data_IF_337127692471
#
_entry.id   IF_337127692471
#
_cell.length_a   1.000
_cell.length_b   1.000
_cell.length_c   1.000
_cell.angle_alpha   90.00
_cell.angle_beta   90.00
_cell.angle_gamma   90.00
#
_symmetry.space_group_name_H-M   'P 1'
#
loop_
_entity.id
_entity.type
_entity.pdbx_description
1 polymer ?
#
# COMPACT_ATOMS: atom_id res chain seq x y z
N UNK A 1 -5.75 -20.04 -30.74
CA UNK A 1 -6.06 -19.79 -29.60
C UNK A 1 -5.55 -20.80 -28.29
N UNK A 2 -4.33 -19.61 -27.91
CA UNK A 2 -4.05 -19.69 -26.16
C UNK A 2 -5.00 -19.90 -25.23
N UNK A 3 -4.72 -20.32 -24.25
CA UNK A 3 -5.35 -20.33 -22.90
C UNK A 3 -6.03 -18.97 -22.36
N UNK A 4 -4.67 -17.76 -22.36
CA UNK A 4 -4.44 -16.16 -22.52
C UNK A 4 -5.50 -15.89 -23.34
N UNK A 5 -5.84 -16.22 -24.72
CA UNK A 5 -6.53 -15.63 -25.24
C UNK A 5 -8.10 -15.82 -25.25
N UNK A 6 -8.50 -17.27 -24.11
CA UNK A 6 -9.64 -17.27 -23.95
C UNK A 6 -9.99 -16.80 -23.13
N UNK A 7 -8.94 -16.68 -22.34
CA UNK A 7 -9.46 -15.71 -21.00
C UNK A 7 -9.83 -14.18 -21.06
N UNK A 8 -8.85 -13.48 -22.05
CA UNK A 8 -9.19 -12.38 -22.67
C UNK A 8 -10.79 -12.27 -23.34
N UNK A 9 -11.25 -13.35 -24.18
CA UNK A 9 -12.07 -12.81 -25.00
C UNK A 9 -13.24 -13.21 -23.61
N UNK A 10 -13.45 -14.41 -22.40
CA UNK A 10 -13.88 -14.22 -21.61
C UNK A 10 -14.51 -13.59 -20.65
N UNK A 11 -13.24 -12.52 -20.67
CA UNK A 11 -13.06 -11.43 -19.79
C UNK A 11 -14.49 -10.09 -20.49
N UNK A 12 -14.16 -10.16 -21.46
CA UNK A 12 -14.92 -9.27 -22.67
C UNK A 12 -16.38 -9.09 -22.82
N UNK A 13 -17.08 -10.87 -22.41
CA UNK A 13 -18.27 -11.30 -22.04
C UNK A 13 -19.07 -11.23 -21.03
N UNK A 14 -17.66 -10.89 -19.62
CA UNK A 14 -18.39 -11.31 -18.19
C UNK A 14 -17.79 -10.34 -17.59
N UNK A 15 -17.09 -9.47 -18.16
CA UNK A 15 -17.07 -7.86 -17.37
C UNK A 15 -17.72 -6.81 -18.01
N UNK A 16 -18.18 -6.01 -16.97
CA UNK A 16 -18.66 -4.84 -16.93
C UNK A 16 -17.83 -4.19 -18.26
N UNK A 17 -19.07 -2.90 -19.36
CA UNK A 17 -18.18 -2.69 -20.41
C UNK A 17 -17.36 -1.18 -20.24
N UNK A 18 -17.43 -1.25 -18.62
CA UNK A 18 -16.26 -0.28 -17.67
C UNK A 18 -15.35 -0.85 -17.38
N UNK A 19 -15.14 -1.69 -17.12
CA UNK A 19 -13.93 -2.60 -16.15
C UNK A 19 -12.51 -2.85 -17.84
N UNK A 20 -11.31 -2.53 -16.83
CA UNK A 20 -10.11 -3.10 -17.35
C UNK A 20 -9.87 -3.93 -18.31
N UNK A 21 -9.96 -4.36 -19.40
CA UNK A 21 -9.88 -5.76 -19.79
C UNK A 21 -8.36 -5.95 -20.23
N UNK A 22 -7.79 -7.01 -20.26
CA UNK A 22 -6.55 -7.47 -20.16
C UNK A 22 -5.83 -7.32 -21.72
N UNK A 23 -6.82 -7.33 -23.07
CA UNK A 23 -6.26 -7.84 -23.80
C UNK A 23 -6.23 -5.86 -24.24
N UNK A 24 -7.04 -5.33 -23.67
CA UNK A 24 -6.62 -3.51 -24.23
C UNK A 24 -5.86 -2.79 -22.88
N UNK A 25 -4.91 -3.53 -22.67
CA UNK A 25 -3.81 -3.14 -21.39
C UNK A 25 -2.93 -2.16 -22.56
N UNK A 26 -2.43 -0.78 -22.15
CA UNK A 26 -1.05 -0.14 -22.56
C UNK A 26 -0.04 -1.15 -22.90
N UNK A 27 0.09 -2.13 -21.82
CA UNK A 27 1.30 -2.92 -22.13
C UNK A 27 2.21 -2.27 -21.20
N UNK A 28 3.69 -2.81 -21.44
CA UNK A 28 4.92 -2.96 -20.34
C UNK A 28 5.41 -1.69 -20.91
N UNK A 29 6.61 -1.04 -20.06
CA UNK A 29 7.73 -0.38 -20.78
C UNK A 29 8.37 -1.28 -21.37
N UNK A 30 8.57 -2.25 -21.56
CA UNK A 30 9.91 -3.09 -21.73
C UNK A 30 8.84 -4.17 -22.60
N UNK A 31 9.02 -4.40 -23.75
CA UNK A 31 8.15 -5.89 -24.46
C UNK A 31 8.58 -6.44 -23.84
N UNK A 32 7.47 -7.79 -23.73
CA UNK A 32 7.85 -9.34 -23.96
C UNK A 32 7.07 -9.83 -24.07
N UNK A 33 7.21 -11.07 -24.70
CA UNK A 33 6.18 -11.97 -25.35
C UNK A 33 5.01 -12.37 -24.56
N UNK A 34 3.73 -12.11 -24.90
CA UNK A 34 2.52 -12.76 -24.38
C UNK A 34 2.55 -14.15 -23.79
N UNK A 35 2.46 -14.81 -22.49
CA UNK A 35 2.24 -16.03 -21.90
C UNK A 35 1.04 -16.90 -22.70
N UNK A 36 1.50 -17.63 -22.77
CA UNK A 36 0.26 -18.54 -23.57
C UNK A 36 -1.33 -19.11 -22.57
N UNK A 37 -0.86 -18.38 -21.30
CA UNK A 37 -1.44 -19.59 -20.16
C UNK A 37 -2.16 -18.03 -19.61
N UNK A 38 -1.36 -16.91 -19.01
CA UNK A 38 -1.59 -15.73 -18.12
C UNK A 38 -2.02 -15.08 -18.95
N UNK A 39 -3.07 -13.93 -18.25
CA UNK A 39 -3.79 -12.77 -18.81
C UNK A 39 -2.28 -11.70 -18.05
N UNK A 40 -2.30 -10.84 -18.68
CA UNK A 40 -1.38 -9.47 -18.48
C UNK A 40 -1.25 -9.49 -16.98
N UNK A 41 -2.70 -8.87 -16.11
CA UNK A 41 -2.75 -8.73 -14.90
C UNK A 41 -2.40 -9.81 -13.79
N UNK A 42 -2.56 -11.04 -14.36
CA UNK A 42 -2.56 -11.86 -13.40
C UNK A 42 -0.67 -12.48 -13.60
N UNK A 43 0.11 -11.83 -14.86
CA UNK A 43 1.64 -12.10 -14.68
C UNK A 43 2.26 -11.19 -13.98
N UNK A 44 0.91 -9.97 -13.32
CA UNK A 44 1.33 -8.64 -12.43
C UNK A 44 1.88 -8.75 -11.06
N UNK A 45 0.47 -9.58 -10.97
CA UNK A 45 0.29 -10.34 -9.67
C UNK A 45 1.22 -11.20 -9.27
N UNK A 46 1.37 -12.24 -9.84
CA UNK A 46 2.53 -13.10 -9.64
C UNK A 46 3.77 -12.61 -9.46
N UNK A 47 4.42 -11.90 -10.36
CA UNK A 47 5.57 -10.71 -9.94
C UNK A 47 5.49 -10.19 -8.66
N UNK A 48 4.43 -9.91 -8.57
CA UNK A 48 4.61 -9.17 -7.02
C UNK A 48 4.82 -9.67 -5.53
N UNK A 49 3.79 -11.09 -6.07
CA UNK A 49 4.03 -11.74 -4.90
C UNK A 49 5.30 -12.49 -4.90
N UNK A 50 5.84 -12.70 -5.90
CA UNK A 50 7.21 -13.46 -5.39
C UNK A 50 8.45 -12.32 -5.26
N UNK A 51 7.99 -11.11 -5.46
CA UNK A 51 9.19 -10.13 -5.06
C UNK A 51 10.04 -9.86 -4.05
N UNK A 52 11.52 -9.36 -3.78
CA UNK A 52 11.84 -9.39 -1.98
C UNK A 52 11.27 -8.51 -1.50
N UNK A 53 10.78 -7.55 -2.06
CA UNK A 53 9.72 -6.22 -1.40
C UNK A 53 8.05 -6.79 -0.85
N UNK A 54 7.83 -7.26 -1.32
CA UNK A 54 6.31 -8.29 -1.01
C UNK A 54 6.57 -8.98 0.14
N UNK A 55 7.96 -9.65 0.41
CA UNK A 55 8.29 -10.75 1.87
C UNK A 55 8.54 -9.85 2.92
N UNK A 56 9.09 -8.79 2.56
CA UNK A 56 9.64 -8.39 3.57
C UNK A 56 8.47 -7.09 4.33
N UNK A 57 7.21 -6.89 3.64
CA UNK A 57 6.16 -6.59 4.36
C UNK A 57 5.70 -7.24 5.28
N UNK A 58 5.50 -8.06 5.78
CA UNK A 58 5.64 -9.03 6.92
C UNK A 58 6.53 -8.67 7.98
N UNK A 59 7.90 -8.28 7.80
CA UNK A 59 8.66 -7.52 8.79
C UNK A 59 8.86 -6.42 8.95
N UNK A 60 7.64 -5.39 8.53
CA UNK A 60 7.60 -4.19 8.63
C UNK A 60 5.88 -3.69 9.14
N UNK A 61 5.93 -2.79 10.31
CA UNK A 61 5.55 -2.37 11.19
C UNK A 61 4.26 -1.29 10.00
N UNK A 62 2.53 -1.73 10.11
CA UNK A 62 1.76 -0.47 9.79
C UNK A 62 1.89 0.59 10.64
N UNK A 63 1.23 0.72 12.03
CA UNK A 63 0.93 1.97 12.30
C UNK A 63 1.92 1.96 13.71
N UNK A 64 2.06 0.80 14.89
CA UNK A 64 2.96 0.83 15.87
C UNK A 64 4.03 0.02 16.19
N UNK A 65 5.08 0.66 16.47
CA UNK A 65 6.80 0.18 17.17
C UNK A 65 6.28 -0.65 18.52
N UNK A 66 6.69 -1.90 18.30
CA UNK A 66 6.48 -2.89 19.65
C UNK A 66 6.75 -4.14 19.11
N UNK A 67 7.16 -4.67 20.71
CA UNK A 67 6.99 -6.29 20.86
C UNK A 67 6.24 -7.15 21.27
N UNK A 68 5.23 -7.08 20.93
CA UNK A 68 4.16 -8.36 21.41
C UNK A 68 3.94 -9.09 19.82
N UNK A 69 3.31 -10.36 19.94
CA UNK A 69 2.82 -10.93 19.16
C UNK A 69 1.60 -11.41 19.07
N UNK A 70 1.11 -10.06 18.47
CA UNK A 70 -0.20 -9.62 17.87
C UNK A 70 -0.65 -8.46 16.77
N UNK A 71 0.62 -7.63 17.24
CA UNK A 71 0.57 -6.69 15.99
C UNK A 71 0.33 -6.18 14.77
N UNK A 72 -0.36 -6.01 13.85
CA UNK A 72 -0.69 -6.08 12.59
C UNK A 72 0.49 -5.69 11.78
N UNK A 73 1.27 -6.35 10.80
CA UNK A 73 2.25 -5.94 9.70
C UNK A 73 1.81 -5.73 8.43
N UNK A 74 2.47 -4.86 7.92
CA UNK A 74 1.59 -4.90 6.28
C UNK A 74 1.25 -5.83 5.56
N UNK A 75 1.94 -6.90 5.38
CA UNK A 75 1.62 -7.72 4.72
C UNK A 75 -0.02 -8.22 5.18
N UNK A 76 -0.68 -7.94 6.55
CA UNK A 76 -1.29 -8.39 6.79
C UNK A 76 -2.86 -7.17 6.36
N UNK A 77 -2.43 -6.35 6.90
CA UNK A 77 -3.45 -5.22 5.71
C UNK A 77 -3.38 -5.26 4.42
N UNK A 78 -2.07 -5.55 3.82
CA UNK A 78 -2.11 -5.67 2.38
C UNK A 78 -3.37 -6.58 1.86
N UNK A 79 -2.93 -7.65 2.39
CA UNK A 79 -3.89 -9.15 2.41
C UNK A 79 -5.62 -8.38 2.70
N UNK A 80 -5.87 -7.98 3.45
CA UNK A 80 -7.37 -7.44 4.13
C UNK A 80 -7.70 -6.60 2.74
N UNK A 81 -6.92 -5.09 2.41
CA UNK A 81 -7.40 -4.33 1.01
C UNK A 81 -7.39 -5.20 -0.15
N UNK A 82 -6.77 -6.36 0.11
CA UNK A 82 -7.25 -6.94 -1.42
C UNK A 82 -8.40 -7.73 -1.23
N UNK A 83 -8.49 -8.22 0.06
CA UNK A 83 -10.24 -8.79 0.08
C UNK A 83 -11.02 -8.29 -0.22
N UNK A 84 -11.00 -6.92 0.32
CA UNK A 84 -11.92 -5.82 0.32
C UNK A 84 -12.25 -5.02 -1.27
N UNK A 85 -10.79 -5.16 -1.84
CA UNK A 85 -11.08 -4.42 -3.17
C UNK A 85 -11.42 -6.05 -4.05
N UNK A 86 -11.35 -6.88 -3.96
CA UNK A 86 -11.60 -8.64 -4.91
C UNK A 86 -12.86 -8.59 -4.56
N UNK A 87 -13.75 -8.23 -3.35
CA UNK A 87 -15.03 -7.97 -2.89
C UNK A 87 -16.11 -7.24 -4.01
N UNK A 88 -15.22 -5.81 -3.56
CA UNK A 88 -16.36 -5.20 -4.71
C UNK A 88 -16.13 -5.27 -6.16
N UNK A 89 -14.78 -5.25 -6.67
CA UNK A 89 -14.22 -5.45 -7.84
C UNK A 89 -15.50 -6.89 -9.02
N UNK A 90 -15.67 -7.67 -7.76
CA UNK A 90 -16.49 -9.12 -8.57
C UNK A 90 -17.97 -8.44 -8.34
N UNK A 91 -18.34 -7.70 -7.40
CA UNK A 91 -19.94 -7.15 -6.91
C UNK A 91 -20.00 -6.09 -8.31
N UNK A 92 -19.19 -5.31 -8.82
CA UNK A 92 -19.06 -4.42 -9.92
C UNK A 92 -18.68 -4.97 -10.94
N UNK A 93 -18.36 -6.31 -11.38
CA UNK A 93 -17.75 -6.79 -12.95
C UNK A 93 -16.62 -6.58 -13.31
N UNK A 94 -15.82 -5.98 -12.48
CA UNK A 94 -14.35 -4.87 -12.81
C UNK A 94 -13.83 -5.90 -12.92
N UNK A 95 -11.99 -6.10 -13.47
CA UNK A 95 -11.13 -7.27 -13.59
C UNK A 95 -10.64 -7.15 -12.20
N UNK A 96 -10.92 -8.19 -11.91
CA UNK A 96 -10.21 -9.11 -10.08
C UNK A 96 -8.87 -9.20 -10.17
N UNK A 97 -8.59 -9.75 -11.63
CA UNK A 97 -6.86 -9.66 -11.63
C UNK A 97 -5.79 -8.33 -11.34
N UNK A 98 -6.47 -7.56 -12.29
CA UNK A 98 -6.21 -5.99 -11.92
C UNK A 98 -5.94 -5.59 -10.30
N UNK A 99 -7.42 -5.49 -10.17
CA UNK A 99 -7.52 -5.03 -8.43
C UNK A 99 -6.97 -5.95 -7.67
N UNK A 100 -6.77 -7.25 -7.65
CA UNK A 100 -5.86 -7.70 -7.09
C UNK A 100 -4.39 -7.81 -7.30
N UNK A 101 -3.76 -7.28 -7.94
CA UNK A 101 -2.26 -7.07 -8.59
C UNK A 101 -1.94 -5.75 -7.80
N UNK A 102 -2.97 -4.36 -8.26
CA UNK A 102 -2.56 -3.12 -8.00
C UNK A 102 -2.79 -3.12 -5.76
N UNK A 103 -4.08 -4.29 -5.60
CA UNK A 103 -4.32 -3.66 -4.00
C UNK A 103 -2.84 -4.93 -3.22
N UNK A 104 -1.79 -6.02 -4.55
CA UNK A 104 -1.02 -6.39 -3.99
C UNK A 104 0.67 -5.04 -3.70
N UNK A 105 0.35 -4.51 -4.93
CA UNK A 105 1.96 -3.57 -4.86
C UNK A 105 1.82 -2.31 -4.48
N UNK A 106 0.72 -2.09 -3.49
CA UNK A 106 0.75 -0.53 -3.16
C UNK A 106 1.42 -0.24 -2.06
N UNK A 107 1.69 -0.96 -1.24
CA UNK A 107 2.45 -0.75 -0.61
C UNK A 107 4.04 -1.27 0.21
N UNK A 108 4.37 -1.55 -1.44
CA UNK A 108 5.85 -1.69 -1.50
C UNK A 108 6.74 -1.61 -1.19
N UNK A 109 6.77 -0.03 -1.18
CA UNK A 109 7.63 1.10 -1.09
C UNK A 109 7.44 1.73 0.52
N UNK A 110 6.82 1.25 1.20
CA UNK A 110 6.79 1.80 2.77
C UNK A 110 7.77 1.61 3.53
N UNK A 111 8.29 2.35 4.17
CA UNK A 111 9.81 2.50 5.04
C UNK A 111 9.34 1.60 6.44
N UNK A 112 10.31 1.17 6.79
CA UNK A 112 10.59 1.04 8.12
C UNK A 112 10.01 1.95 9.14
N UNK A 113 9.11 1.10 10.15
CA UNK A 113 8.12 1.96 10.96
C UNK A 113 7.32 3.11 10.31
N UNK A 114 6.89 2.35 9.43
CA UNK A 114 5.38 2.82 8.76
C UNK A 114 5.47 4.34 8.53
N UNK A 115 4.61 5.67 9.05
CA UNK A 115 4.47 7.10 8.64
C UNK A 115 6.11 7.82 9.16
N UNK A 116 6.63 7.11 10.27
CA UNK A 116 7.47 7.63 11.19
C UNK A 116 8.27 7.76 9.79
N UNK A 117 9.06 6.71 9.10
CA UNK A 117 9.87 6.63 8.74
C UNK A 117 9.89 7.45 7.50
N UNK A 118 8.24 7.23 6.84
CA UNK A 118 8.13 7.84 5.43
C UNK A 118 8.30 9.81 5.80
N UNK A 119 8.00 10.40 7.02
CA UNK A 119 7.85 11.69 7.68
C UNK A 119 9.72 12.00 7.53
N UNK A 120 10.47 11.01 8.44
CA UNK A 120 11.80 11.39 8.59
C UNK A 120 12.50 11.42 7.25
N UNK A 121 12.22 10.59 6.13
CA UNK A 121 13.34 10.61 4.48
C UNK A 121 12.49 11.73 3.80
N UNK A 122 11.41 12.24 4.17
CA UNK A 122 10.67 13.07 3.57
C UNK A 122 11.28 14.62 3.81
N UNK A 123 11.77 14.88 5.08
CA UNK A 123 11.92 15.85 5.84
C UNK A 123 13.82 16.21 5.44
N UNK A 124 14.28 14.91 4.89
CA UNK A 124 15.87 15.03 4.96
C UNK A 124 15.96 14.89 3.53
N UNK A 125 15.95 14.02 2.99
CA UNK A 125 16.03 14.05 1.63
C UNK A 125 15.58 15.24 0.53
N UNK A 126 16.49 15.68 -0.32
CA UNK A 126 16.30 16.57 -0.91
C UNK A 126 15.27 16.40 -2.14
N UNK A 127 15.30 15.07 -2.52
CA UNK A 127 14.44 14.93 -3.75
C UNK A 127 13.34 14.24 -3.12
N UNK A 128 13.11 14.30 -1.79
CA UNK A 128 11.40 13.81 -1.19
C UNK A 128 11.10 12.96 -1.31
N UNK A 129 10.72 12.62 -0.22
CA UNK A 129 9.65 10.90 0.08
C UNK A 129 8.27 10.73 0.02
N UNK A 130 7.66 9.31 -0.81
CA UNK A 130 6.74 9.42 -0.62
C UNK A 130 6.07 7.58 -0.86
N UNK A 131 5.51 6.67 0.23
CA UNK A 131 5.58 5.58 -0.63
C UNK A 131 4.60 5.13 -1.79
N UNK A 132 4.07 5.82 -1.98
CA UNK A 132 3.17 5.62 -3.16
C UNK A 132 4.26 5.69 -4.54
N UNK A 133 5.01 6.92 -4.36
CA UNK A 133 5.99 6.58 -5.53
C UNK A 133 7.06 6.39 -5.08
N UNK A 134 7.55 5.32 -4.16
CA UNK A 134 8.62 4.23 -3.65
C UNK A 134 8.14 3.22 -4.02
N UNK A 135 6.75 2.89 -3.99
CA UNK A 135 6.54 1.42 -4.68
C UNK A 135 6.71 1.37 -5.98
N UNK A 136 6.15 2.51 -6.59
CA UNK A 136 7.06 2.43 -8.57
C UNK A 136 8.32 1.99 -8.39
N UNK A 137 8.99 2.71 -7.87
CA UNK A 137 10.38 2.60 -7.49
C UNK A 137 10.57 1.39 -7.52
N UNK A 138 10.41 0.80 -5.96
CA UNK A 138 10.29 -0.99 -5.96
C UNK A 138 10.35 -1.51 -7.02
N UNK A 139 9.15 -1.47 -8.24
CA UNK A 139 9.02 -2.31 -8.67
C UNK A 139 9.22 -2.08 -10.59
N UNK A 140 9.81 -0.67 -10.87
CA UNK A 140 10.56 -0.21 -12.03
C UNK A 140 12.49 -0.53 -12.00
N UNK A 141 13.03 -0.21 -10.79
CA UNK A 141 14.09 -0.10 -10.64
C UNK A 141 14.77 -0.83 -9.59
N UNK A 142 14.20 -1.15 -8.51
CA UNK A 142 14.83 -1.80 -6.80
C UNK A 142 14.76 -3.22 -7.52
N UNK A 143 14.09 -4.07 -7.85
CA UNK A 143 13.51 -5.25 -7.53
C UNK A 143 13.91 -5.87 -8.85
N UNK A 144 14.53 -7.12 -8.95
CA UNK A 144 14.81 -8.50 -9.89
C UNK A 144 16.32 -7.56 -9.97
N UNK A 145 17.29 -7.40 -9.06
CA UNK A 145 18.37 -7.02 -9.28
C UNK A 145 19.15 -5.66 -9.83
N UNK A 146 17.47 -4.56 -10.05
CA UNK A 146 18.11 -3.50 -10.52
C UNK A 146 16.87 -3.16 -11.96
N UNK A 147 16.63 -4.39 -12.40
CA UNK A 147 15.83 -4.70 -13.99
C UNK A 147 14.02 -4.07 -13.46
N UNK A 148 14.05 -4.58 -12.53
CA UNK A 148 12.73 -3.63 -11.90
C UNK A 148 11.52 -5.09 -12.56
N UNK A 149 10.55 -4.77 -12.00
CA UNK A 149 9.32 -6.36 -12.71
C UNK A 149 8.57 -5.97 -13.64
N UNK A 150 8.90 -4.77 -14.65
CA UNK A 150 8.23 -4.66 -15.83
C UNK A 150 6.82 -4.71 -16.24
N UNK A 151 6.10 -4.06 -14.62
CA UNK A 151 4.65 -4.48 -14.45
C UNK A 151 3.85 -3.66 -15.92
N UNK A 152 2.41 -4.11 -16.08
CA UNK A 152 1.51 -3.27 -16.91
C UNK A 152 1.39 -1.60 -16.76
N UNK A 153 1.48 -0.86 -17.20
CA UNK A 153 0.84 0.47 -16.99
C UNK A 153 -0.62 0.53 -16.32
N UNK A 154 -1.25 0.12 -16.22
CA UNK A 154 -2.47 -0.25 -15.17
C UNK A 154 -2.35 -0.48 -13.59
N UNK A 155 -1.48 -1.46 -13.65
CA UNK A 155 -0.91 -2.10 -12.29
C UNK A 155 -0.23 -0.90 -11.44
N UNK A 156 1.06 -0.28 -12.80
CA UNK A 156 1.77 0.86 -12.02
C UNK A 156 0.68 1.92 -11.66
N UNK A 157 0.04 2.63 -12.78
CA UNK A 157 -1.20 3.42 -12.55
C UNK A 157 -1.93 3.36 -11.09
N UNK A 158 -2.23 2.26 -10.98
CA UNK A 158 -3.22 1.66 -9.87
C UNK A 158 -2.27 2.12 -8.41
N UNK A 159 -1.11 1.46 -8.38
CA UNK A 159 -0.29 1.75 -7.51
C UNK A 159 -0.13 2.92 -6.98
N UNK A 160 0.71 3.76 -7.63
CA UNK A 160 0.75 4.87 -7.67
C UNK A 160 -0.58 5.96 -7.03
N UNK A 161 -1.48 5.90 -7.46
CA UNK A 161 -2.50 6.65 -7.31
C UNK A 161 -3.61 6.03 -6.37
N UNK A 162 -3.45 5.03 -5.34
CA UNK A 162 -4.39 4.51 -4.24
C UNK A 162 -4.32 5.45 -3.14
N UNK A 163 -3.71 6.51 -3.22
CA UNK A 163 -4.15 7.76 -1.97
C UNK A 163 -4.83 8.03 -2.33
N UNK A 164 -6.07 8.72 -1.26
CA UNK A 164 -7.06 9.60 -0.65
C UNK A 164 -7.01 10.67 -2.29
N UNK A 165 -5.86 11.80 -2.29
CA UNK A 165 -5.86 12.88 -3.00
C UNK A 165 -5.67 12.17 -4.44
N UNK A 166 -5.43 11.10 -4.86
CA UNK A 166 -5.27 10.74 -6.35
C UNK A 166 -6.57 10.23 -6.60
N UNK A 167 -6.74 9.67 -7.87
CA UNK A 167 -7.55 9.41 -8.59
C UNK A 167 -6.73 8.14 -9.74
N UNK A 168 -6.86 7.24 -9.92
CA UNK A 168 -6.20 5.69 -10.89
C UNK A 168 -6.88 6.14 -11.95
N UNK A 169 -6.83 5.80 -13.26
CA UNK A 169 -7.22 6.11 -14.53
C UNK A 169 -8.08 4.96 -14.71
N UNK A 170 -7.81 3.80 -14.01
CA UNK A 170 -8.67 2.27 -14.00
C UNK A 170 -10.14 2.50 -12.94
N UNK A 171 -11.01 2.24 -13.04
CA UNK A 171 -12.01 1.80 -12.26
C UNK A 171 -11.54 1.10 -10.99
N UNK A 172 -10.72 -0.23 -11.26
CA UNK A 172 -10.20 -1.19 -10.30
C UNK A 172 -8.71 -0.34 -9.85
N UNK A 173 -8.22 0.30 -9.82
CA UNK A 173 -7.26 1.73 -8.95
C UNK A 173 -7.71 2.23 -8.20
N UNK A 174 -9.25 2.85 -8.72
CA UNK A 174 -10.23 3.72 -7.97
C UNK A 174 -11.25 2.94 -6.67
N UNK A 175 -11.27 1.13 -7.17
CA UNK A 175 -11.69 0.58 -6.19
C UNK A 175 -10.38 -0.07 -5.02
N UNK A 176 -9.37 -0.19 -5.20
CA UNK A 176 -7.85 -0.27 -4.26
C UNK A 176 -8.03 0.81 -3.50
N UNK A 177 -7.77 2.33 -3.94
CA UNK A 177 -8.15 3.35 -3.22
C UNK A 177 -8.74 3.36 -2.06
N UNK A 178 -10.33 3.13 -2.40
CA UNK A 178 -11.27 2.57 -1.63
C UNK A 178 -10.83 2.13 -0.19
N UNK A 179 -10.44 0.83 -1.02
CA UNK A 179 -10.58 -0.73 0.09
C UNK A 179 -9.35 0.09 0.96
N UNK A 180 -8.59 0.51 0.66
CA UNK A 180 -7.68 0.94 1.30
C UNK A 180 -8.17 1.84 2.66
N UNK A 181 -8.97 3.24 2.21
CA UNK A 181 -9.41 3.67 3.49
C UNK A 181 -10.24 2.89 4.60
N UNK A 182 -11.04 2.17 4.03
CA UNK A 182 -12.08 0.75 4.39
C UNK A 182 -11.14 0.33 5.62
N UNK A 183 -9.87 -0.62 5.01
CA UNK A 183 -9.54 -1.25 5.63
C UNK A 183 -8.55 -1.11 6.92
N UNK A 184 -7.73 0.31 6.59
CA UNK A 184 -7.22 1.34 7.22
C UNK A 184 -8.08 1.68 8.78
N UNK A 185 -9.19 2.81 8.41
CA UNK A 185 -10.13 3.25 9.37
C UNK A 185 -10.25 1.55 10.39
N UNK A 186 -10.91 1.00 9.84
CA UNK A 186 -11.24 -0.65 10.55
C UNK A 186 -9.96 -1.17 11.84
N UNK A 187 -8.68 -1.16 11.20
CA UNK A 187 -7.54 -1.94 11.94
C UNK A 187 -7.02 -0.93 12.98
N UNK A 188 -7.08 0.69 12.18
CA UNK A 188 -6.90 1.28 13.58
C UNK A 188 -7.67 1.56 14.85
N UNK A 189 -9.10 0.85 14.15
CA UNK A 189 -10.45 0.98 15.63
C UNK A 189 -9.55 -0.27 16.34
N UNK A 190 -9.91 -1.27 15.49
CA UNK A 190 -9.51 -2.20 16.32
C UNK A 190 -7.82 -2.52 17.16
N UNK A 191 -6.97 -1.68 16.63
CA UNK A 191 -5.66 -1.59 17.19
C UNK A 191 -6.03 -1.13 18.41
N UNK A 192 -6.87 0.45 18.57
CA UNK A 192 -6.83 1.12 19.29
C UNK A 192 -7.58 0.70 20.54
N UNK A 193 -8.63 -0.01 20.31
CA UNK A 193 -9.31 -0.57 21.10
C UNK A 193 -8.72 -1.45 21.97
N UNK A 194 -7.92 -2.52 21.01
CA UNK A 194 -7.28 -3.27 21.62
C UNK A 194 -6.24 -3.47 22.64
N UNK A 195 -5.40 -2.35 22.69
CA UNK A 195 -4.48 -1.20 23.60
C UNK A 195 -5.23 -0.72 24.72
N UNK A 196 -6.64 0.13 24.26
CA UNK A 196 -7.27 0.59 25.56
C UNK A 196 -6.73 2.06 25.28
N UNK A 197 -6.52 2.39 23.94
CA UNK A 197 -6.02 3.74 24.00
C UNK A 197 -7.81 4.28 23.42
N UNK A 198 -8.63 3.76 23.37
CA UNK A 198 -10.13 3.66 23.06
C UNK A 198 -10.84 2.90 23.58
N UNK A 199 -11.63 3.46 24.78
CA UNK A 199 -13.06 2.45 24.51
C UNK A 199 -14.39 2.49 23.39
N UNK A 200 -14.91 1.35 23.18
CA UNK A 200 -15.69 1.12 22.29
C UNK A 200 -17.02 2.43 22.46
N UNK A 201 -17.13 2.78 23.79
CA UNK A 201 -18.17 4.21 23.83
C UNK A 201 -17.90 4.98 23.75
N UNK A 202 -16.59 5.28 23.14
CA UNK A 202 -15.93 6.69 22.68
C UNK A 202 -16.03 6.79 21.42
N UNK A 203 -16.36 6.01 20.76
CA UNK A 203 -16.73 6.01 19.27
C UNK A 203 -17.92 6.81 18.57
N UNK A 204 -17.74 7.83 17.55
CA UNK A 204 -19.00 8.37 17.87
C UNK A 204 -20.01 8.10 17.46
N UNK A 205 -21.22 8.20 17.94
CA UNK A 205 -22.56 7.72 18.21
C UNK A 205 -22.97 7.66 16.81
N UNK A 206 -23.07 8.75 15.96
CA UNK A 206 -23.79 9.06 14.52
C UNK A 206 -23.04 7.78 13.82
N UNK A 207 -21.53 7.85 14.13
CA UNK A 207 -20.35 6.64 12.96
C UNK A 207 -21.45 5.46 13.29
N UNK A 208 -21.16 5.08 14.14
CA UNK A 208 -21.15 3.76 14.66
C UNK A 208 -22.85 3.30 14.26
N UNK A 209 -24.10 4.25 14.43
CA UNK A 209 -25.71 4.32 14.06
C UNK A 209 -25.43 3.98 12.55
N UNK A 210 -24.51 4.38 11.84
CA UNK A 210 -24.52 4.38 10.67
C UNK A 210 -23.98 3.52 10.24
N UNK A 211 -22.41 3.34 10.23
CA UNK A 211 -21.64 1.79 10.01
C UNK A 211 -21.57 0.70 10.56
N UNK A 212 -21.90 0.92 11.90
CA UNK A 212 -22.43 -0.62 12.61
C UNK A 212 -21.22 -0.34 13.98
N UNK A 213 -21.47 -0.93 15.11
CA UNK A 213 -20.56 -1.13 16.32
C UNK A 213 -19.23 -2.08 16.05
N UNK A 214 -19.16 -2.63 15.31
CA UNK A 214 -18.18 -3.77 15.31
C UNK A 214 -17.76 -3.89 13.84
N UNK A 215 -16.46 -4.16 13.73
CA UNK A 215 -15.50 -4.42 12.45
C UNK A 215 -16.18 -4.91 11.51
N UNK A 216 -16.83 -6.02 11.74
CA UNK A 216 -17.58 -6.75 10.39
C UNK A 216 -18.59 -5.81 9.87
N UNK A 217 -19.41 -4.96 10.69
CA UNK A 217 -20.76 -4.15 10.51
C UNK A 217 -20.22 -3.03 9.50
N UNK A 218 -18.81 -2.58 10.33
CA UNK A 218 -18.30 -1.39 9.32
C UNK A 218 -17.72 -1.65 7.74
N UNK A 219 -17.03 -2.80 8.18
CA UNK A 219 -16.84 -3.51 6.93
C UNK A 219 -17.98 -3.40 5.45
N UNK A 220 -18.76 -4.62 6.50
CA UNK A 220 -19.73 -4.61 5.59
C UNK A 220 -20.69 -3.69 4.79
N UNK A 221 -21.22 -2.97 5.94
CA UNK A 221 -21.81 -1.10 5.59
C UNK A 221 -20.72 -0.45 4.72
N UNK A 222 -19.64 -0.28 4.62
CA UNK A 222 -18.67 0.99 3.69
C UNK A 222 -18.75 -0.06 2.26
N UNK A 223 -18.23 -1.43 2.43
CA UNK A 223 -18.51 -2.14 0.88
C UNK A 223 -19.77 -2.70 0.41
N UNK A 224 -20.83 -2.48 0.61
CA UNK A 224 -22.09 -2.40 0.07
C UNK A 224 -22.41 -1.00 -0.26
N UNK A 225 -21.88 -0.11 1.12
CA UNK A 225 -22.51 1.49 -0.27
C UNK A 225 -21.31 1.74 -1.23
N UNK A 226 -20.18 1.66 -1.20
CA UNK A 226 -19.02 1.53 -2.41
C UNK A 226 -19.97 0.80 -3.37
N UNK A 227 -20.56 -0.21 -3.34
CA UNK A 227 -21.24 -0.95 -4.43
C UNK A 227 -22.15 -0.52 -5.03
N UNK A 228 -22.85 -0.01 -4.30
CA UNK A 228 -24.15 0.50 -4.62
C UNK A 228 -23.97 1.78 -4.79
N UNK A 229 -23.40 2.94 -4.38
CA UNK A 229 -23.08 4.24 -4.67
C UNK A 229 -22.61 4.30 -6.24
N UNK A 230 -21.72 3.34 -6.94
CA UNK A 230 -21.04 3.36 -7.80
C UNK A 230 -21.93 2.92 -8.89
N UNK A 231 -21.55 3.66 -10.54
CA UNK A 231 -22.11 3.52 -11.83
C UNK A 231 -21.83 4.20 -12.54
N UNK A 232 -21.39 3.13 -13.96
CA UNK A 232 -20.92 3.34 -14.97
C UNK A 232 -19.46 3.73 -14.83
N UNK A 233 -19.16 2.56 -14.11
CA UNK A 233 -17.63 2.80 -13.89
C UNK A 233 -16.79 3.78 -12.80
N UNK A 234 -17.76 4.99 -12.66
CA UNK A 234 -17.29 5.73 -11.28
C UNK A 234 -17.59 5.03 -10.13
N UNK A 235 -16.30 4.73 -9.56
CA UNK A 235 -16.48 4.27 -8.28
C UNK A 235 -16.43 5.26 -7.01
N UNK A 236 -17.61 5.60 -6.73
CA UNK A 236 -17.75 6.47 -4.81
C UNK A 236 -18.45 5.85 -3.80
N UNK A 237 -18.36 6.29 -3.14
CA UNK A 237 -19.03 6.14 -1.75
C UNK A 237 -20.15 7.15 -1.52
N UNK A 238 -21.43 6.80 -1.16
CA UNK A 238 -22.70 8.01 -1.23
C UNK A 238 -22.01 8.75 -0.60
N UNK A 239 -22.73 9.83 -0.68
CA UNK A 239 -22.41 11.58 0.07
C UNK A 239 -22.27 11.39 2.06
N UNK A 240 -23.66 11.05 2.36
CA UNK A 240 -23.63 10.20 4.04
C UNK A 240 -22.47 9.72 4.43
N UNK A 241 -22.61 8.68 4.15
CA UNK A 241 -21.51 7.77 4.43
C UNK A 241 -20.06 8.06 4.46
N UNK A 242 -19.84 8.71 3.02
CA UNK A 242 -18.31 9.22 3.17
C UNK A 242 -18.70 10.09 3.95
N UNK A 243 -19.20 11.12 4.20
CA UNK A 243 -18.92 12.48 5.57
C UNK A 243 -18.84 11.45 6.90
N UNK A 244 -19.75 10.34 6.89
CA UNK A 244 -19.43 9.79 8.56
C UNK A 244 -17.76 9.18 8.17
N UNK A 245 -17.89 7.94 7.37
CA UNK A 245 -16.50 7.37 7.09
C UNK A 245 -15.27 8.94 7.46
N UNK A 246 -15.13 10.21 6.74
CA UNK A 246 -14.20 11.27 7.16
C UNK A 246 -14.53 11.50 8.32
N UNK A 247 -15.38 11.74 9.36
CA UNK A 247 -15.79 11.95 10.15
C UNK A 247 -14.89 11.18 11.17
N UNK A 248 -15.60 9.87 11.46
CA UNK A 248 -14.59 8.69 11.84
C UNK A 248 -12.99 8.68 11.79
N UNK A 249 -12.70 8.82 10.63
CA UNK A 249 -10.96 9.17 10.19
C UNK A 249 -10.36 10.37 11.23
N UNK A 250 -11.28 11.45 11.46
CA UNK A 250 -10.59 12.71 11.41
C UNK A 250 -10.61 12.24 13.25
N UNK A 251 -12.09 11.68 13.96
CA UNK A 251 -11.62 11.18 15.35
C UNK A 251 -10.48 10.42 15.85
N UNK A 252 -10.16 9.69 14.84
CA UNK A 252 -9.20 8.37 15.21
C UNK A 252 -7.55 9.44 15.14
N UNK A 253 -7.72 10.03 14.26
CA UNK A 253 -6.64 10.90 14.28
C UNK A 253 -6.51 11.94 14.84
N UNK A 254 -7.67 12.74 15.56
CA UNK A 254 -7.38 13.16 17.29
C UNK A 254 -6.65 12.79 18.35
N UNK A 255 -7.39 11.37 18.26
CA UNK A 255 -7.52 11.02 19.57
C UNK A 255 -7.01 9.62 19.75
N UNK A 256 -6.01 8.84 18.55
CA UNK A 256 -5.19 7.76 18.68
C UNK A 256 -3.79 8.48 18.10
N UNK A 257 -3.43 8.87 17.13
CA UNK A 257 -2.02 9.58 16.93
C UNK A 257 -1.90 10.62 17.66
N UNK A 258 -2.26 11.58 18.41
CA UNK A 258 -1.79 12.51 19.08
C UNK A 258 -1.63 12.11 20.78
N UNK A 259 -1.65 10.83 21.02
CA UNK A 259 -0.82 10.26 22.41
C UNK A 259 0.10 10.32 22.59
N UNK A 260 0.91 10.85 23.58
CA UNK A 260 2.45 10.71 24.05
C UNK A 260 3.35 9.76 23.72
N UNK A 261 2.96 8.61 24.13
CA UNK A 261 3.56 7.48 24.05
C UNK A 261 3.97 6.93 22.65
N UNK A 262 3.32 7.14 21.96
CA UNK A 262 3.46 6.68 20.64
C UNK A 262 4.24 7.88 19.87
N UNK A 263 3.85 9.20 20.21
CA UNK A 263 4.59 10.43 19.97
C UNK A 263 6.34 10.39 20.19
N UNK A 264 6.63 9.62 21.16
CA UNK A 264 7.72 9.20 21.52
C UNK A 264 8.35 8.44 21.13
N UNK A 265 7.77 7.17 20.55
CA UNK A 265 8.10 5.74 19.74
C UNK A 265 8.38 6.38 18.44
N UNK A 266 7.59 7.13 17.84
CA UNK A 266 7.90 7.78 16.40
C UNK A 266 8.72 8.55 15.97
N UNK A 267 9.66 9.30 17.12
CA UNK A 267 10.26 10.37 17.67
C UNK A 267 11.64 9.62 17.54
N UNK A 268 11.41 8.82 18.43
CA UNK A 268 12.67 7.61 18.07
C UNK A 268 13.48 6.69 17.25
N UNK A 269 12.33 6.52 16.22
CA UNK A 269 12.14 6.05 14.83
C UNK A 269 12.39 6.65 13.78
N UNK A 270 12.13 8.24 14.06
CA UNK A 270 12.63 9.27 12.85
C UNK A 270 14.27 9.90 13.42
N UNK A 271 14.51 9.71 14.39
CA UNK A 271 15.81 9.64 14.91
C UNK A 271 16.79 8.49 14.33
N UNK A 272 16.26 7.38 14.48
CA UNK A 272 17.14 6.37 14.04
C UNK A 272 17.45 6.36 12.29
N UNK A 273 16.08 6.45 11.63
CA UNK A 273 16.23 6.78 10.25
C UNK A 273 17.44 8.12 10.16
N UNK A 274 16.86 9.04 10.47
CA UNK A 274 18.17 10.29 10.08
C UNK A 274 19.23 9.73 10.09
N UNK A 275 19.66 9.27 11.76
CA UNK A 275 21.05 8.67 11.77
C UNK A 275 21.74 7.93 10.50
N UNK A 276 20.80 6.77 10.26
CA UNK A 276 20.96 5.79 8.76
C UNK A 276 21.00 7.01 7.36
N UNK A 277 20.20 7.62 7.40
CA UNK A 277 20.22 8.95 6.48
C UNK A 277 21.52 9.29 6.32
N UNK A 278 21.73 10.25 7.17
CA UNK A 278 23.17 10.83 7.42
C UNK A 278 24.20 10.17 6.96
N UNK A 279 24.43 8.42 7.76
CA UNK A 279 25.68 7.70 7.42
C UNK A 279 25.89 7.45 6.16
N UNK A 280 24.73 7.42 4.98
CA UNK A 280 24.54 6.68 3.95
C UNK A 280 24.62 7.68 3.25
N UNK A 281 24.32 9.07 3.33
CA UNK A 281 24.77 10.33 2.35
C UNK A 281 26.06 10.84 3.05
N UNK A 282 27.14 10.44 3.54
CA UNK A 282 28.45 11.07 3.67
C UNK A 282 29.51 8.98 3.84
N UNK A 283 29.02 8.87 2.56
CA UNK A 283 29.73 7.93 1.75
C UNK A 283 29.51 6.52 2.79
N UNK A 284 28.87 5.83 3.90
CA UNK A 284 28.39 4.74 4.66
C UNK A 284 28.30 3.75 3.45
N UNK A 285 29.06 2.49 3.31
CA UNK A 285 28.88 1.96 1.86
C UNK A 285 27.39 1.39 1.93
N UNK A 286 26.68 1.55 0.68
CA UNK A 286 25.49 0.75 0.45
C UNK A 286 25.60 -0.46 0.02
N UNK A 287 24.79 -1.41 0.27
CA UNK A 287 24.89 -3.07 -0.91
C UNK A 287 25.11 -2.53 -2.51
N UNK A 288 26.32 -3.33 -3.53
CA UNK A 288 26.67 -2.87 -4.69
C UNK A 288 25.44 -2.28 -5.24
N UNK A 289 23.80 -3.20 -5.28
CA UNK A 289 22.72 -2.73 -5.85
C UNK A 289 22.49 -1.34 -6.20
N UNK A 290 22.12 -0.51 -4.59
CA UNK A 290 22.17 0.48 -4.04
C UNK A 290 22.92 1.68 -4.98
N UNK A 291 24.59 1.04 -4.64
CA UNK A 291 25.63 1.92 -5.04
C UNK A 291 25.04 2.06 -6.50
N UNK A 292 24.89 1.45 -7.70
CA UNK A 292 24.73 1.51 -8.82
C UNK A 292 23.66 2.38 -9.14
N UNK A 293 22.96 2.05 -8.31
CA UNK A 293 21.16 3.06 -8.00
C UNK A 293 21.61 4.23 -7.78
N UNK A 294 22.47 4.41 -6.87
CA UNK A 294 23.07 5.91 -6.63
C UNK A 294 23.78 6.36 -7.61
N UNK A 295 24.67 5.90 -8.43
CA UNK A 295 25.25 6.59 -9.87
C UNK A 295 24.09 6.75 -11.00
N UNK A 296 23.37 6.04 -10.89
CA UNK A 296 22.01 6.36 -12.15
C UNK A 296 21.28 7.60 -11.64
N UNK A 297 20.51 7.60 -10.44
CA UNK A 297 19.57 8.42 -9.66
C UNK A 297 19.93 9.38 -8.96
N UNK A 298 21.47 9.46 -8.53
CA UNK A 298 22.15 10.05 -7.43
C UNK A 298 21.88 9.73 -5.70
N UNK A 299 22.84 9.73 -5.05
CA UNK A 299 23.10 9.76 -3.96
C UNK A 299 22.03 9.50 -3.17
N UNK A 300 21.28 10.68 -2.61
CA UNK A 300 19.97 11.15 -1.98
C UNK A 300 19.08 10.15 -2.10
N UNK A 301 18.16 9.68 -3.88
CA UNK A 301 17.83 8.94 -3.80
C UNK A 301 18.28 7.59 -3.51
N UNK A 302 19.03 7.14 -4.04
CA UNK A 302 19.60 5.62 -3.42
C UNK A 302 19.45 5.68 -2.11
N UNK A 303 19.50 6.02 -1.44
CA UNK A 303 20.14 6.44 0.02
C UNK A 303 18.19 6.25 0.33
N UNK A 304 17.53 6.81 0.03
CA UNK A 304 16.09 6.63 0.55
C UNK A 304 15.70 5.35 -0.16
N UNK A 305 16.05 4.96 -0.77
CA UNK A 305 15.58 3.95 -1.71
C UNK A 305 16.30 2.60 -0.61
N UNK A 306 16.98 2.42 -0.64
CA UNK A 306 18.30 1.52 0.79
C UNK A 306 17.40 1.26 2.17
N UNK A 307 16.97 2.48 2.25
CA UNK A 307 16.67 2.97 3.89
C UNK A 307 14.76 1.50 3.99
N UNK A 308 14.21 2.90 3.02
CA UNK A 308 12.70 2.44 2.36
C UNK A 308 12.76 0.98 1.88
N UNK A 309 13.91 0.45 1.70
CA UNK A 309 14.06 -0.87 1.29
C UNK A 309 14.59 -1.83 3.00
N UNK A 310 14.62 -1.89 3.86
CA UNK A 310 14.81 -2.09 4.99
C UNK A 310 13.54 -2.90 5.75
N UNK A 311 13.82 -3.92 6.35
CA UNK A 311 12.64 -4.43 7.56
C UNK A 311 12.57 -3.58 8.52
N UNK A 312 12.21 -3.55 9.72
CA UNK A 312 11.89 -2.99 10.71
C UNK A 312 13.35 -3.63 11.94
N UNK A 313 13.50 -4.01 11.75
CA UNK A 313 14.05 -5.67 12.25
C UNK A 313 15.34 -4.89 12.27
N UNK A 314 15.96 -5.18 10.68
CA UNK A 314 17.00 -5.04 9.94
C UNK A 314 17.70 -3.24 10.36
N UNK A 315 16.48 -2.17 10.52
CA UNK A 315 17.35 -1.03 10.47
C UNK A 315 17.73 -0.74 11.84
N UNK A 316 16.83 -1.56 12.68
CA UNK A 316 17.17 -1.42 14.36
C UNK A 316 18.77 -2.37 14.37
N UNK A 317 18.79 -3.24 13.88
CA UNK A 317 19.90 -3.81 13.91
C UNK A 317 21.46 -3.33 13.07
N UNK A 318 21.00 -2.54 11.43
CA UNK A 318 22.27 -1.75 11.11
C UNK A 318 22.28 -0.59 11.98
N UNK A 319 21.12 0.09 13.00
CA UNK A 319 21.78 1.09 13.48
C UNK A 319 22.49 0.77 15.07
N UNK A 320 22.33 -0.56 15.73
CA UNK A 320 23.11 -1.28 16.88
C UNK A 320 24.56 -0.91 16.13
N UNK A 321 24.27 -1.62 14.70
CA UNK A 321 25.72 -1.99 14.40
C UNK A 321 26.78 -0.48 13.98
N UNK A 322 26.19 0.38 13.84
CA UNK A 322 26.88 1.76 13.08
C UNK A 322 27.12 2.46 14.38
N UNK A 323 26.23 2.54 15.69
CA UNK A 323 26.33 3.28 16.46
C UNK A 323 26.51 3.06 18.12
N UNK A 324 26.00 2.07 18.17
CA UNK A 324 26.57 0.77 19.56
C UNK A 324 27.74 0.10 19.61
N UNK A 325 28.45 0.46 20.74
CA UNK A 325 29.98 -0.35 21.06
C UNK A 325 29.71 -1.84 20.75
#
# INVERSE_FOLDING_TARGET
>A
MTLREKRERDEKLILSPYATQSAASRGRERPEEPCEIRTAFQRDRDRIVHSKAFRRLKDKTQVFIGAEDHYRVRLTHTLEVMQIARTIARALSLNEDLTEAIALGHDLGHTPFGHAGERALNRLADCGFSHNRQSIRVVKYIEKDGAGLNLTFEVLDGIENHRTSTRAATPEGNVVRLSDKIAYINHDIDDALGRGDLAAEDLPPDCIRVLGSTRAQRIDAMVKNVIHASRAGEIAMDGPVEEVTATLRRFLFETVYVTGEKRQREARAEALIGLLFEHYMDRGPMPEDYEALAERFGRDRAVCDYIAGMTDNYAIRAFHRLYLP
#
